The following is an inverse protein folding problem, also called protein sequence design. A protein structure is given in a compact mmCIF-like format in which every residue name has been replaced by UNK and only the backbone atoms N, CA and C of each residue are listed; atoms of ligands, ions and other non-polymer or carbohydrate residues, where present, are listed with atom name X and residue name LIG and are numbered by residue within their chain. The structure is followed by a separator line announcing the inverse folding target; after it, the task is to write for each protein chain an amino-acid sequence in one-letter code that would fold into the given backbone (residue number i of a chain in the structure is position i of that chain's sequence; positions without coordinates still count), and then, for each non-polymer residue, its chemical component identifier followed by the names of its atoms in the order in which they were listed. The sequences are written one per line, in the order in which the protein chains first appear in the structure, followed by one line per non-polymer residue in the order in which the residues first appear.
data_IF_597018535276
#
_entry.id   IF_597018535276
#
_cell.length_a   1.000
_cell.length_b   1.000
_cell.length_c   1.000
_cell.angle_alpha   90.00
_cell.angle_beta   90.00
_cell.angle_gamma   90.00
#
_symmetry.space_group_name_H-M   'P 1'
#
loop_
_entity.id
_entity.type
_entity.pdbx_description
1 polymer ?
#
# COMPACT_ATOMS: atom_id res chain seq x y z
N UNK A 1 -4.54 -18.79 -18.83
CA UNK A 1 -4.95 -17.11 -18.48
C UNK A 1 -5.13 -16.74 -16.89
N UNK A 2 -4.09 -16.23 -16.55
CA UNK A 2 -4.38 -15.83 -14.98
C UNK A 2 -5.15 -14.31 -15.21
N UNK A 3 -5.99 -14.13 -13.90
CA UNK A 3 -6.30 -13.41 -13.20
C UNK A 3 -5.36 -12.79 -12.30
N UNK A 4 -5.53 -11.05 -11.65
CA UNK A 4 -4.95 -10.71 -10.51
C UNK A 4 -5.16 -9.54 -10.14
N UNK A 5 -5.49 -9.11 -8.97
CA UNK A 5 -6.24 -7.87 -8.42
C UNK A 5 -5.07 -6.88 -8.07
N UNK A 6 -5.83 -5.87 -8.48
CA UNK A 6 -4.55 -4.74 -7.80
C UNK A 6 -6.28 -3.15 -7.45
N UNK A 7 -5.72 -2.25 -6.86
CA UNK A 7 -6.50 -1.50 -6.98
C UNK A 7 -6.31 -0.53 -7.62
N UNK A 8 -7.56 0.27 -8.21
CA UNK A 8 -7.59 0.63 -9.69
C UNK A 8 -6.83 1.67 -10.33
N UNK A 9 -6.07 2.96 -8.87
CA UNK A 9 -4.82 3.39 -9.61
C UNK A 9 -3.52 2.52 -10.15
N UNK A 10 -3.56 1.36 -9.11
CA UNK A 10 -2.32 0.32 -9.99
C UNK A 10 -2.64 -0.71 -11.33
N UNK A 11 -3.70 -0.77 -11.80
CA UNK A 11 -4.25 -1.85 -12.25
C UNK A 11 -3.83 -1.70 -14.03
N UNK A 12 -3.74 -0.58 -14.44
CA UNK A 12 -3.11 -0.83 -16.16
C UNK A 12 -1.45 -1.08 -15.78
N UNK A 13 -1.00 -0.35 -15.21
CA UNK A 13 0.83 -0.59 -15.18
C UNK A 13 0.96 -1.78 -14.55
N UNK A 14 0.33 -2.81 -13.40
CA UNK A 14 0.25 -4.04 -13.92
C UNK A 14 -0.27 -4.87 -14.88
N UNK A 15 -0.91 -4.42 -15.08
CA UNK A 15 -1.13 -5.29 -16.73
C UNK A 15 0.04 -4.96 -17.75
N UNK A 16 0.09 -4.04 -17.83
CA UNK A 16 1.10 -3.68 -18.66
C UNK A 16 2.45 -4.83 -18.57
N UNK A 17 3.17 -4.51 -17.51
CA UNK A 17 3.65 -5.27 -16.70
C UNK A 17 4.10 -6.63 -16.34
N UNK A 18 2.56 -7.41 -16.68
CA UNK A 18 2.61 -9.08 -16.88
C UNK A 18 2.71 -9.09 -18.08
N UNK A 19 1.87 -8.44 -19.27
CA UNK A 19 2.08 -8.71 -20.53
C UNK A 19 3.57 -8.13 -21.15
N UNK A 20 4.42 -7.51 -20.99
CA UNK A 20 5.58 -7.37 -21.35
C UNK A 20 6.55 -8.41 -20.74
N UNK A 21 6.17 -9.13 -19.48
CA UNK A 21 6.99 -10.72 -19.56
C UNK A 21 6.06 -11.61 -19.99
N UNK A 22 5.50 -11.52 -20.95
CA UNK A 22 5.03 -12.21 -21.65
C UNK A 22 3.72 -13.17 -21.03
N UNK A 23 3.35 -12.85 -20.03
CA UNK A 23 2.01 -13.84 -19.45
C UNK A 23 0.85 -12.87 -19.58
N UNK A 24 0.01 -14.09 -20.47
CA UNK A 24 -1.29 -13.84 -20.59
C UNK A 24 -2.30 -13.41 -19.16
N UNK A 25 -2.24 -12.58 -18.85
CA UNK A 25 -3.34 -12.09 -17.76
C UNK A 25 -4.68 -11.01 -17.68
N UNK A 26 -5.60 -11.04 -16.64
CA UNK A 26 -6.54 -9.54 -17.00
C UNK A 26 -6.48 -9.43 -15.20
N UNK A 27 -5.95 -7.81 -15.47
CA UNK A 27 -6.00 -7.67 -13.90
C UNK A 27 -7.47 -7.15 -13.58
N UNK A 28 -8.30 -7.11 -12.23
CA UNK A 28 -9.46 -6.90 -11.54
C UNK A 28 -9.08 -5.93 -10.49
N UNK A 29 -10.15 -4.84 -10.46
CA UNK A 29 -9.96 -3.92 -9.66
C UNK A 29 -11.12 -4.06 -8.95
N UNK A 30 -11.24 -4.38 -7.53
CA UNK A 30 -12.71 -4.09 -6.89
C UNK A 30 -12.79 -3.04 -5.73
N UNK A 31 -11.48 -2.37 -6.16
CA UNK A 31 -11.64 -1.11 -5.11
C UNK A 31 -10.76 -0.11 -5.95
N UNK A 32 -10.60 1.21 -5.50
CA UNK A 32 -10.19 2.31 -5.60
C UNK A 32 -9.94 3.00 -4.30
N UNK A 33 -8.72 3.95 -4.96
CA UNK A 33 -8.61 5.06 -3.75
C UNK A 33 -9.09 6.48 -4.12
N UNK A 34 -9.44 6.47 -3.22
CA UNK A 34 -10.01 7.81 -3.58
C UNK A 34 -9.29 9.08 -2.25
N UNK A 35 -8.94 10.28 -2.88
CA UNK A 35 -8.19 10.99 -1.95
C UNK A 35 -9.37 11.72 -1.10
N UNK A 36 -8.84 12.39 -0.16
CA UNK A 36 -9.71 12.55 0.63
C UNK A 36 -9.56 14.38 0.75
N UNK A 37 -9.84 15.82 -0.30
CA UNK A 37 -8.70 16.35 -0.44
C UNK A 37 -9.22 17.68 0.85
N UNK A 38 -9.94 17.30 1.74
CA UNK A 38 -10.21 18.05 2.87
C UNK A 38 -8.98 18.01 4.03
N UNK A 39 -9.17 16.64 4.04
CA UNK A 39 -8.09 16.29 4.90
C UNK A 39 -6.28 16.58 4.14
N UNK A 40 -6.45 16.30 2.82
CA UNK A 40 -4.72 16.65 2.25
C UNK A 40 -4.23 17.81 2.62
N UNK A 41 -5.58 19.20 2.34
CA UNK A 41 -4.87 19.98 2.35
C UNK A 41 -5.36 20.89 3.70
N UNK A 42 -6.03 19.88 5.22
CA UNK A 42 -5.51 20.16 6.46
C UNK A 42 -4.34 19.56 6.85
N UNK A 43 -3.56 18.47 6.35
CA UNK A 43 -2.58 18.10 6.52
C UNK A 43 -0.92 18.74 5.81
N UNK A 44 -1.53 19.36 4.84
CA UNK A 44 -0.28 20.38 4.10
C UNK A 44 -0.63 22.09 4.88
N UNK A 45 -1.46 21.93 5.47
CA UNK A 45 -1.72 23.74 6.10
C UNK A 45 -1.06 23.36 7.39
N UNK A 46 -1.09 21.80 8.29
CA UNK A 46 -0.75 21.96 9.01
C UNK A 46 1.03 21.73 9.15
N UNK A 47 1.49 20.96 8.34
CA UNK A 47 2.93 20.74 8.21
C UNK A 47 3.44 22.35 7.72
N UNK A 48 2.61 23.24 6.75
CA UNK A 48 3.41 24.88 6.29
C UNK A 48 3.66 25.28 7.90
N UNK A 49 2.83 25.12 8.90
CA UNK A 49 2.20 25.92 9.35
C UNK A 49 3.05 25.77 11.31
N UNK A 50 3.37 24.17 11.41
CA UNK A 50 3.48 23.66 12.68
C UNK A 50 4.99 23.33 12.43
N UNK A 51 6.12 23.49 13.83
CA UNK A 51 7.15 22.64 13.79
C UNK A 51 7.09 20.96 14.15
N UNK A 52 7.33 20.27 13.22
CA UNK A 52 6.79 18.82 13.98
C UNK A 52 8.86 18.21 13.44
N UNK A 53 9.42 16.92 14.71
CA UNK A 53 10.29 16.01 14.64
C UNK A 53 10.18 15.23 13.56
N UNK A 54 9.20 14.58 12.95
CA UNK A 54 8.89 13.65 12.46
C UNK A 54 7.69 13.36 11.58
N UNK A 55 7.65 13.42 10.12
CA UNK A 55 6.84 12.63 9.67
C UNK A 55 6.54 11.68 8.89
N UNK A 56 5.44 10.68 9.58
CA UNK A 56 5.32 8.75 9.08
C UNK A 56 4.70 8.58 7.95
N UNK A 57 4.83 8.82 6.88
CA UNK A 57 4.49 8.41 5.34
C UNK A 57 4.05 6.97 5.25
N UNK A 58 2.56 6.61 5.58
CA UNK A 58 2.49 5.23 5.09
C UNK A 58 2.36 4.21 3.56
N UNK A 59 2.18 5.32 2.74
CA UNK A 59 1.81 4.85 1.59
C UNK A 59 1.48 5.84 0.30
N UNK A 60 2.24 5.93 -0.48
CA UNK A 60 2.48 6.55 -2.15
C UNK A 60 1.24 7.67 -2.21
N UNK A 61 -0.10 6.92 -1.42
CA UNK A 61 -0.93 8.17 -1.67
C UNK A 61 -1.06 9.26 -0.55
N UNK A 62 -0.46 9.01 0.25
CA UNK A 62 -0.01 9.93 1.37
C UNK A 62 0.77 11.06 0.99
N UNK A 63 1.75 10.94 -0.10
CA UNK A 63 3.00 11.76 -0.10
C UNK A 63 2.56 13.13 -0.31
N UNK A 64 1.55 13.40 -1.67
CA UNK A 64 1.37 14.86 -1.86
C UNK A 64 1.00 16.05 -0.52
N UNK A 65 0.31 15.97 0.27
CA UNK A 65 -0.15 16.43 1.09
C UNK A 65 1.46 16.98 2.07
N UNK A 66 2.25 15.81 2.23
CA UNK A 66 3.94 16.38 2.67
C UNK A 66 4.53 17.36 2.11
N UNK A 67 4.66 16.87 0.18
CA UNK A 67 5.37 17.79 -0.12
C UNK A 67 4.79 19.09 -0.23
N UNK A 68 3.22 19.21 -0.46
CA UNK A 68 2.72 20.49 -0.44
C UNK A 68 3.54 21.57 0.86
N UNK A 69 2.82 20.73 1.99
CA UNK A 69 2.84 21.13 3.61
C UNK A 69 4.84 21.70 3.61
N UNK A 70 5.68 20.90 3.14
CA UNK A 70 7.26 21.44 3.22
C UNK A 70 7.48 22.36 2.36
N UNK A 71 7.21 22.26 1.29
CA UNK A 71 7.05 23.80 0.22
C UNK A 71 7.05 24.88 0.85
N UNK A 72 6.33 24.84 1.64
CA UNK A 72 5.56 26.21 1.92
C UNK A 72 5.72 26.48 3.67
N UNK A 73 7.00 25.54 4.27
CA UNK A 73 7.40 25.57 5.60
C UNK A 73 8.44 26.52 5.86
N UNK A 74 8.26 27.65 6.55
CA UNK A 74 9.84 28.09 7.26
C UNK A 74 10.32 27.06 8.16
N UNK A 75 9.26 26.47 8.63
CA UNK A 75 10.12 24.98 10.17
C UNK A 75 11.41 25.18 9.69
N UNK A 76 12.44 24.09 10.37
CA UNK A 76 13.27 23.25 10.03
C UNK A 76 12.85 21.91 9.60
N UNK A 77 13.70 21.54 8.11
CA UNK A 77 12.77 20.29 8.10
C UNK A 77 12.49 18.83 8.88
N UNK A 78 11.93 18.52 9.41
CA UNK A 78 11.85 16.87 9.90
C UNK A 78 12.36 15.84 9.06
N UNK A 79 12.20 14.81 9.88
CA UNK A 79 12.75 13.72 9.62
C UNK A 79 11.47 13.29 8.98
N UNK A 80 11.41 11.96 7.80
CA UNK A 80 10.46 12.01 7.09
C UNK A 80 11.04 10.36 6.77
N UNK A 81 10.05 9.70 7.43
CA UNK A 81 9.73 8.27 7.74
C UNK A 81 8.70 7.71 6.89
N UNK A 82 9.58 6.59 5.09
CA UNK A 82 8.57 6.30 4.41
C UNK A 82 8.74 4.97 4.74
N UNK A 83 6.83 4.01 4.67
CA UNK A 83 7.27 2.91 5.63
C UNK A 83 7.75 2.11 4.77
N UNK A 84 7.63 2.50 3.11
CA UNK A 84 8.35 1.51 2.14
C UNK A 84 9.24 1.97 1.46
N UNK A 85 9.96 1.59 0.38
CA UNK A 85 10.51 2.28 -0.73
C UNK A 85 10.08 2.75 -1.89
N UNK A 86 8.68 2.17 -2.41
CA UNK A 86 8.21 2.91 -3.17
C UNK A 86 7.71 4.56 -2.76
N UNK A 87 7.06 4.77 -1.65
CA UNK A 87 7.05 5.64 -0.85
C UNK A 87 8.27 6.91 -0.50
N UNK A 88 9.43 6.33 -0.53
CA UNK A 88 10.90 6.78 -0.39
C UNK A 88 10.57 7.29 -1.59
N UNK A 89 10.92 6.46 -2.70
CA UNK A 89 11.20 6.99 -3.91
C UNK A 89 10.61 8.59 -4.97
N UNK A 90 9.04 7.61 -4.31
CA UNK A 90 8.12 9.49 -4.35
C UNK A 90 7.87 10.39 -3.88
N UNK A 91 8.74 10.02 -2.20
CA UNK A 91 8.77 11.39 -1.78
C UNK A 91 9.99 12.13 -1.99
N UNK A 92 11.56 11.23 -2.31
CA UNK A 92 12.58 11.65 -2.96
C UNK A 92 12.18 12.89 -4.17
N UNK A 93 11.64 12.34 -5.04
CA UNK A 93 11.38 13.04 -6.68
C UNK A 93 10.28 14.23 -6.08
N UNK A 94 9.55 13.90 -4.74
CA UNK A 94 8.77 15.47 -4.78
C UNK A 94 9.33 16.96 -4.30
N UNK A 95 10.51 16.27 -3.55
CA UNK A 95 11.26 16.85 -2.63
C UNK A 95 12.82 17.22 -2.43
N UNK A 96 13.08 17.27 -4.29
CA UNK A 96 14.25 17.34 -4.93
C UNK A 96 14.74 18.59 -4.31
N UNK A 97 13.84 19.78 -4.27
CA UNK A 97 14.48 21.18 -4.33
C UNK A 97 14.20 21.41 -2.52
N UNK A 98 14.23 20.47 -2.06
CA UNK A 98 14.48 20.78 -0.69
C UNK A 98 15.47 19.51 -0.01
N UNK A 99 17.29 19.95 -0.61
CA UNK A 99 17.90 18.71 -0.30
C UNK A 99 18.31 18.24 1.29
N UNK A 100 18.29 19.24 1.47
CA UNK A 100 18.37 18.70 3.29
C UNK A 100 17.04 17.90 3.98
N UNK A 101 16.13 17.64 3.26
CA UNK A 101 15.35 16.36 3.47
C UNK A 101 15.79 15.20 4.14
N UNK A 102 16.18 14.66 5.16
CA UNK A 102 15.98 13.41 5.70
C UNK A 102 15.20 12.63 5.33
N UNK A 103 15.13 11.52 4.54
CA UNK A 103 14.02 10.40 3.87
C UNK A 103 14.80 9.02 4.42
N UNK A 104 13.88 8.28 5.40
CA UNK A 104 14.48 6.91 5.92
C UNK A 104 13.15 5.86 5.75
N UNK A 105 13.75 4.66 5.77
CA UNK A 105 12.95 3.58 5.57
C UNK A 105 13.18 2.35 7.07
N UNK A 106 12.07 1.79 7.29
CA UNK A 106 12.47 1.11 8.44
C UNK A 106 13.05 -0.32 7.85
N UNK A 107 13.69 -0.92 8.33
CA UNK A 107 14.21 -2.31 8.12
C UNK A 107 12.78 -3.76 7.58
N UNK A 108 12.04 -3.19 8.44
CA UNK A 108 10.78 -4.11 8.00
C UNK A 108 9.88 -2.92 7.98
N UNK A 109 9.16 -3.26 6.82
CA UNK A 109 8.01 -2.02 6.26
C UNK A 109 6.96 -2.56 6.83
N UNK A 110 6.71 -2.57 8.42
CA UNK A 110 5.79 -2.73 9.87
C UNK A 110 5.80 -1.68 10.24
N UNK A 111 4.52 -1.88 10.96
CA UNK A 111 4.19 -0.71 12.46
C UNK A 111 5.27 -1.04 13.15
N UNK A 112 5.66 -2.03 13.25
CA UNK A 112 6.62 -2.84 14.89
C UNK A 112 7.95 -2.37 14.52
N UNK A 113 8.31 -2.36 12.77
CA UNK A 113 9.47 -1.96 12.19
C UNK A 113 9.51 -0.77 12.65
N UNK A 114 8.46 0.41 12.51
CA UNK A 114 8.84 1.54 12.31
C UNK A 114 8.64 2.24 14.18
N UNK A 115 7.70 1.33 15.13
CA UNK A 115 8.02 1.89 16.61
C UNK A 115 9.45 1.15 16.89
N UNK A 116 10.24 0.44 16.40
CA UNK A 116 11.53 0.01 16.74
C UNK A 116 13.02 0.74 16.10
N UNK A 117 12.37 2.24 15.34
CA UNK A 117 13.41 2.89 15.06
C UNK A 117 14.15 4.09 16.07
N UNK A 118 15.10 3.36 16.20
CA UNK A 118 15.90 4.30 17.32
C UNK A 118 15.65 5.75 16.45
N UNK A 119 15.58 6.44 15.84
CA UNK A 119 15.51 8.11 15.24
C UNK A 119 13.97 8.76 15.92
N UNK A 120 12.78 7.96 16.13
CA UNK A 120 11.61 8.02 16.68
C UNK A 120 11.47 8.15 18.33
N UNK A 121 12.71 7.33 19.05
CA UNK A 121 12.83 7.24 20.37
C UNK A 121 13.93 7.72 21.02
N UNK A 122 14.27 9.29 19.79
CA UNK A 122 15.56 9.64 20.71
C UNK A 122 14.73 11.27 21.35
N UNK A 123 15.64 11.67 22.45
CA UNK A 123 15.01 12.39 23.41
C UNK A 123 13.96 13.76 22.66
N UNK A 124 14.68 13.72 21.73
CA UNK A 124 13.92 14.85 20.90
C UNK A 124 13.12 15.03 20.20
N UNK A 125 12.70 13.75 19.65
CA UNK A 125 11.51 13.32 19.16
C UNK A 125 10.09 13.54 20.10
N UNK A 126 9.53 14.47 20.40
CA UNK A 126 7.97 15.01 20.99
C UNK A 126 7.42 15.07 20.04
N UNK A 127 7.33 15.41 18.83
CA UNK A 127 5.78 15.54 18.09
C UNK A 127 6.25 14.95 16.43
N UNK A 128 5.32 14.18 16.55
CA UNK A 128 5.19 13.07 14.66
C UNK A 128 4.00 13.44 14.54
N UNK A 129 3.98 13.68 12.71
CA UNK A 129 2.59 13.57 12.32
C UNK A 129 2.87 12.06 11.49
N UNK A 130 1.12 11.72 11.50
CA UNK A 130 1.43 10.57 10.43
C UNK A 130 0.48 10.83 9.73
N UNK A 131 0.74 10.54 7.90
CA UNK A 131 0.01 10.90 7.20
C UNK A 131 -0.39 9.63 6.69
N UNK A 132 -1.68 9.22 6.48
CA UNK A 132 -2.09 7.70 6.37
C UNK A 132 -3.58 7.17 5.71
N UNK A 133 -3.80 6.45 5.30
CA UNK A 133 -5.46 6.15 4.56
C UNK A 133 -6.36 5.93 5.67
N UNK A 134 -7.54 5.94 5.73
CA UNK A 134 -8.80 5.54 6.53
C UNK A 134 -8.60 3.92 6.55
N UNK A 135 -9.08 3.33 7.97
CA UNK A 135 -9.24 2.12 8.07
C UNK A 135 -7.68 1.13 8.40
N UNK A 136 -6.73 2.77 8.54
CA UNK A 136 -5.23 1.65 8.66
C UNK A 136 -5.30 1.42 10.29
N UNK A 137 -4.24 0.95 10.33
CA UNK A 137 -3.71 -0.06 12.20
C UNK A 137 -3.46 1.61 12.87
N UNK A 138 -3.96 1.45 13.91
CA UNK A 138 -3.01 2.85 15.06
C UNK A 138 -2.23 2.38 15.39
N UNK A 139 -2.02 1.10 15.40
CA UNK A 139 -0.34 0.74 16.23
C UNK A 139 0.23 1.94 16.22
N UNK A 140 0.79 1.96 15.37
CA UNK A 140 2.06 3.73 15.64
C UNK A 140 1.17 4.87 16.17
N UNK A 141 0.44 5.31 16.00
CA UNK A 141 0.17 6.37 16.83
C UNK A 141 0.02 5.72 18.60
N UNK A 142 -0.89 4.95 18.83
CA UNK A 142 -0.67 4.30 19.88
C UNK A 142 0.75 4.17 20.33
N UNK A 143 1.64 3.42 19.77
CA UNK A 143 3.09 2.83 20.44
C UNK A 143 3.96 4.20 20.79
N UNK A 144 3.35 5.41 19.76
CA UNK A 144 4.24 6.73 20.01
C UNK A 144 3.84 7.22 21.29
N UNK A 145 2.40 7.67 20.95
CA UNK A 145 1.23 8.25 22.35
C UNK A 145 2.11 7.65 23.54
N UNK A 146 2.37 6.18 24.23
CA UNK A 146 2.85 5.66 25.30
C UNK A 146 4.09 5.53 25.44
N UNK A 147 4.76 6.28 24.41
CA UNK A 147 5.88 7.28 25.06
C UNK A 147 6.18 8.35 24.91
N UNK A 148 5.15 9.15 25.08
CA UNK A 148 4.67 10.26 25.48
C UNK A 148 5.05 11.28 24.23
N UNK A 149 5.03 10.60 23.24
CA UNK A 149 5.41 11.79 21.84
C UNK A 149 3.78 12.08 21.24
N UNK A 150 4.10 13.58 21.33
CA UNK A 150 2.63 14.00 20.76
C UNK A 150 2.55 13.40 19.10
N UNK A 151 0.72 13.15 18.76
CA UNK A 151 0.96 12.43 17.44
C UNK A 151 -0.36 13.04 17.28
N UNK A 152 -0.31 13.64 15.96
CA UNK A 152 -1.00 14.10 15.26
C UNK A 152 -1.57 13.32 14.19
N UNK A 153 -2.38 12.87 13.55
CA UNK A 153 -3.06 11.76 12.41
C UNK A 153 -3.69 12.29 11.22
N UNK A 154 -3.46 12.32 10.25
CA UNK A 154 -4.40 12.67 8.67
C UNK A 154 -4.51 11.52 7.73
N UNK A 155 -5.89 11.34 7.93
CA UNK A 155 -6.51 10.36 6.77
C UNK A 155 -6.98 10.94 5.33
N UNK A 156 -5.62 11.05 4.54
CA UNK A 156 -5.73 11.88 3.08
C UNK A 156 -6.30 10.90 2.17
N UNK A 157 -6.85 9.70 2.64
CA UNK A 157 -7.28 9.09 1.54
C UNK A 157 -8.01 7.46 1.88
N UNK A 158 -8.85 7.12 1.33
CA UNK A 158 -9.38 5.98 1.87
C UNK A 158 -9.77 4.74 0.88
N UNK A 159 -10.15 3.69 0.83
CA UNK A 159 -10.18 2.64 -0.19
C UNK A 159 -11.90 2.20 0.04
N UNK A 160 -12.29 2.16 -1.33
CA UNK A 160 -13.62 2.49 -1.46
C UNK A 160 -14.18 1.65 -2.61
N UNK A 161 -14.89 0.59 -2.09
CA UNK A 161 -15.46 -0.49 -2.98
C UNK A 161 -16.18 0.08 -4.12
N UNK A 162 -15.62 -0.86 -5.51
CA UNK A 162 -16.57 -0.47 -6.76
C UNK A 162 -17.45 -1.15 -6.79
N UNK A 163 -18.79 -0.14 -7.29
CA UNK A 163 -19.96 -1.22 -7.51
C UNK A 163 -19.68 -2.24 -8.15
N UNK A 164 -19.16 -2.50 -9.28
CA UNK A 164 -18.78 -3.12 -10.21
C UNK A 164 -17.44 -3.58 -10.95
N UNK A 165 -16.73 -4.61 -10.94
CA UNK A 165 -15.19 -4.00 -11.09
C UNK A 165 -14.37 -3.87 -12.00
N UNK A 166 -13.75 -3.77 -12.63
CA UNK A 166 -12.86 -3.03 -13.38
C UNK A 166 -12.05 -4.01 -13.92
N UNK A 167 -12.15 -4.20 -15.31
CA UNK A 167 -11.53 -5.23 -16.02
C UNK A 167 -10.16 -4.48 -17.12
N UNK A 168 -8.83 -4.88 -17.02
CA UNK A 168 -8.08 -4.30 -18.02
C UNK A 168 -8.89 -4.78 -19.28
N UNK A 169 -9.12 -5.99 -19.82
CA UNK A 169 -9.65 -6.81 -20.79
C UNK A 169 -10.86 -8.02 -20.85
N UNK A 170 -11.59 -8.26 -21.94
CA UNK A 170 -12.79 -9.09 -22.00
C UNK A 170 -12.10 -10.60 -21.30
N UNK A 171 -12.67 -11.37 -20.88
CA UNK A 171 -12.27 -12.79 -20.16
C UNK A 171 -13.41 -13.61 -20.27
N UNK A 172 -13.37 -15.00 -19.97
CA UNK A 172 -14.19 -15.68 -19.30
C UNK A 172 -13.62 -17.01 -18.21
N UNK A 173 -14.43 -17.00 -17.39
CA UNK A 173 -14.30 -17.96 -16.47
C UNK A 173 -13.22 -19.23 -17.14
N UNK A 174 -13.87 -19.82 -17.70
CA UNK A 174 -13.31 -21.31 -18.47
C UNK A 174 -11.91 -20.98 -19.60
N UNK A 175 -11.14 -19.97 -19.44
CA UNK A 175 -9.77 -19.78 -19.98
C UNK A 175 -9.14 -18.78 -18.72
N UNK A 176 -9.75 -19.42 -17.49
CA UNK A 176 -8.82 -18.89 -16.31
C UNK A 176 -8.51 -19.68 -15.42
N UNK A 177 -6.72 -20.21 -15.41
CA UNK A 177 -5.68 -21.08 -15.33
C UNK A 177 -5.08 -20.89 -13.68
N UNK A 178 -5.02 -19.66 -12.89
CA UNK A 178 -4.96 -18.90 -11.78
C UNK A 178 -4.98 -17.91 -11.42
N UNK A 179 -5.23 -17.50 -10.26
CA UNK A 179 -5.67 -16.08 -8.89
C UNK A 179 -4.11 -15.68 -8.59
N UNK A 180 -4.35 -14.49 -9.12
CA UNK A 180 -3.42 -13.63 -7.88
C UNK A 180 -3.86 -12.52 -7.42
N UNK A 181 -3.92 -12.61 -6.19
CA UNK A 181 -4.65 -12.01 -4.87
C UNK A 181 -3.26 -11.27 -4.00
N UNK A 182 -3.22 -9.90 -4.16
CA UNK A 182 -2.18 -8.95 -3.40
C UNK A 182 -3.08 -8.35 -1.86
N UNK A 183 -4.33 -8.45 -1.65
CA UNK A 183 -4.74 -8.50 -0.58
C UNK A 183 -6.04 -9.17 -0.39
N UNK A 184 -6.11 -9.34 1.18
CA UNK A 184 -7.35 -10.09 1.56
C UNK A 184 -8.60 -9.37 1.47
N UNK A 185 -8.93 -8.24 1.05
CA UNK A 185 -10.12 -7.97 1.07
C UNK A 185 -10.49 -7.98 -0.52
N UNK A 186 -9.29 -7.98 -1.81
CA UNK A 186 -9.81 -7.83 -2.93
C UNK A 186 -9.94 -9.61 -3.18
N UNK A 187 -9.05 -10.68 -2.46
CA UNK A 187 -9.51 -11.77 -2.68
C UNK A 187 -10.92 -12.19 -2.20
N UNK A 188 -11.34 -11.54 -1.05
CA UNK A 188 -12.42 -12.11 -0.40
C UNK A 188 -14.01 -11.42 -1.48
N UNK A 189 -14.05 -10.23 -2.01
CA UNK A 189 -14.38 -10.04 -2.85
C UNK A 189 -14.79 -10.33 -4.06
N UNK A 190 -13.29 -10.83 -4.51
CA UNK A 190 -13.64 -11.74 -6.08
C UNK A 190 -14.33 -13.00 -5.76
N UNK A 191 -13.87 -13.85 -4.39
CA UNK A 191 -14.98 -14.82 -3.99
C UNK A 191 -16.52 -14.77 -3.67
N UNK A 192 -16.71 -13.46 -3.34
CA UNK A 192 -18.11 -12.97 -3.11
C UNK A 192 -18.86 -12.53 -4.70
N UNK A 193 -18.57 -11.91 -5.76
CA UNK A 193 -18.44 -11.74 -6.59
C UNK A 193 -18.90 -12.78 -7.75
N UNK A 194 -17.92 -13.66 -7.73
CA UNK A 194 -17.74 -14.60 -9.01
C UNK A 194 -18.42 -16.36 -8.05
N UNK A 195 -18.46 -16.27 -6.43
CA UNK A 195 -18.83 -17.61 -5.94
C UNK A 195 -18.08 -19.06 -5.82
N UNK A 196 -18.23 -19.73 -5.76
CA UNK A 196 -17.13 -21.00 -5.46
C UNK A 196 -16.44 -21.26 -7.30
N UNK A 197 -17.07 -21.27 -7.85
CA UNK A 197 -16.28 -21.37 -9.22
C UNK A 197 -14.79 -20.92 -8.86
N UNK A 198 -14.16 -20.00 -8.28
CA UNK A 198 -12.82 -19.65 -7.90
C UNK A 198 -12.25 -20.09 -6.65
N UNK A 199 -12.93 -21.23 -6.10
CA UNK A 199 -12.16 -22.04 -4.76
C UNK A 199 -11.64 -23.23 -5.72
N UNK A 200 -11.89 -23.02 -6.88
CA UNK A 200 -11.49 -24.78 -7.61
C UNK A 200 -9.75 -24.33 -8.31
N UNK A 201 -9.86 -23.11 -8.44
CA UNK A 201 -8.18 -22.35 -9.25
C UNK A 201 -7.62 -22.60 -8.10
N UNK A 202 -6.24 -22.41 -8.80
CA UNK A 202 -4.92 -22.06 -7.63
C UNK A 202 -4.83 -20.92 -7.73
N UNK A 203 -4.22 -20.15 -6.13
CA UNK A 203 -3.85 -18.99 -5.70
C UNK A 203 -2.67 -18.94 -5.62
N UNK A 204 -2.19 -17.60 -6.16
CA UNK A 204 -0.97 -17.20 -5.35
C UNK A 204 -0.97 -15.59 -4.73
N UNK A 205 -0.76 -15.56 -3.45
CA UNK A 205 -0.78 -14.52 -2.43
C UNK A 205 0.62 -14.01 -2.03
N UNK A 206 0.12 -13.09 -1.04
CA UNK A 206 1.61 -12.16 -0.44
C UNK A 206 1.75 -12.26 0.63
N UNK A 207 1.32 -13.08 1.62
CA UNK A 207 1.56 -13.50 2.89
C UNK A 207 0.77 -14.63 3.58
N UNK A 208 1.28 -15.35 4.32
CA UNK A 208 0.47 -16.69 5.31
C UNK A 208 -0.87 -16.31 5.52
N UNK A 209 -1.10 -15.11 6.34
CA UNK A 209 -2.21 -14.68 6.77
C UNK A 209 -3.41 -14.83 5.50
N UNK A 210 -3.23 -14.30 4.37
CA UNK A 210 -3.93 -14.12 3.53
C UNK A 210 -4.84 -15.65 2.85
N UNK A 211 -3.56 -16.24 2.74
CA UNK A 211 -3.27 -17.97 2.40
C UNK A 211 -4.04 -18.90 3.31
N UNK A 212 -3.66 -18.51 4.39
CA UNK A 212 -5.14 -19.03 5.45
C UNK A 212 -6.22 -19.02 5.54
N UNK A 213 -6.67 -17.17 5.40
CA UNK A 213 -8.14 -16.98 4.93
C UNK A 213 -8.55 -17.69 3.64
N UNK A 214 -7.50 -17.93 2.62
CA UNK A 214 -8.45 -18.32 1.27
C UNK A 214 -8.95 -19.73 1.43
N UNK A 215 -7.83 -20.53 2.72
CA UNK A 215 -8.08 -21.35 2.95
C UNK A 215 -8.91 -21.88 3.77
N UNK A 216 -9.38 -21.45 4.66
CA UNK A 216 -10.37 -21.23 5.24
C UNK A 216 -11.60 -21.08 4.58
N UNK A 217 -12.15 -20.29 3.69
CA UNK A 217 -12.86 -20.54 2.34
C UNK A 217 -13.21 -21.48 1.02
N UNK A 218 -12.56 -22.26 1.47
CA UNK A 218 -12.54 -23.45 0.91
C UNK A 218 -11.48 -23.55 -0.30
N UNK A 219 -10.33 -22.98 -0.50
CA UNK A 219 -9.75 -22.27 -1.99
C UNK A 219 -8.59 -23.84 -1.39
N UNK A 220 -8.24 -24.88 -2.22
CA UNK A 220 -7.64 -25.77 -1.91
C UNK A 220 -5.66 -25.71 -1.99
N UNK A 221 -5.43 -25.10 -3.01
CA UNK A 221 -3.92 -24.79 -4.01
C UNK A 221 -3.84 -23.04 -3.68
N UNK A 222 -3.03 -22.83 -2.45
CA UNK A 222 -3.05 -21.32 -2.35
C UNK A 222 -1.34 -21.46 -1.89
N UNK A 223 -0.59 -20.73 -2.72
CA UNK A 223 1.13 -20.38 -2.71
C UNK A 223 0.87 -19.06 -2.25
N UNK A 224 2.41 -18.72 -1.77
CA UNK A 224 2.54 -17.12 -1.11
C UNK A 224 3.79 -17.04 -1.75
N UNK A 225 3.76 -15.85 -2.36
CA UNK A 225 5.28 -14.48 -2.94
C UNK A 225 5.36 -13.77 -1.71
N UNK A 226 6.66 -13.72 -1.26
CA UNK A 226 6.03 -12.76 0.23
C UNK A 226 6.70 -11.41 -0.40
N UNK A 227 6.41 -10.90 -1.40
CA UNK A 227 6.29 -9.70 -2.01
C UNK A 227 5.11 -9.82 -2.91
N UNK A 228 4.87 -8.42 -2.87
CA UNK A 228 3.75 -7.75 -3.48
C UNK A 228 4.21 -6.88 -4.99
N UNK A 229 5.16 -6.44 -5.42
CA UNK A 229 5.26 -6.42 -6.41
C UNK A 229 5.16 -6.98 -7.90
N UNK A 230 4.88 -6.09 -8.37
CA UNK A 230 4.48 -6.64 -9.84
C UNK A 230 5.35 -8.02 -10.28
N UNK A 231 7.07 -7.51 -10.10
CA UNK A 231 8.21 -8.00 -10.85
C UNK A 231 8.51 -9.22 -10.29
N UNK A 232 8.20 -8.75 -8.57
CA UNK A 232 8.56 -10.49 -8.11
C UNK A 232 7.20 -11.44 -8.34
N UNK A 233 5.85 -10.80 -8.38
CA UNK A 233 4.65 -11.82 -8.82
C UNK A 233 5.02 -12.39 -9.99
N UNK A 234 5.54 -11.84 -11.25
CA UNK A 234 5.85 -12.35 -12.22
C UNK A 234 6.79 -13.03 -12.31
N UNK A 235 8.23 -13.26 -11.66
CA UNK A 235 9.50 -13.84 -11.32
C UNK A 235 8.55 -14.90 -10.55
N UNK A 236 7.55 -15.19 -9.37
CA UNK A 236 6.98 -16.39 -9.05
C UNK A 236 6.51 -16.99 -9.86
N UNK A 237 5.46 -16.57 -10.53
CA UNK A 237 4.42 -16.92 -11.65
C UNK A 237 5.67 -17.89 -12.87
N UNK A 238 7.01 -17.27 -13.31
CA UNK A 238 7.60 -17.39 -14.17
C UNK A 238 8.23 -19.17 -14.03
N UNK A 239 8.44 -19.42 -12.50
CA UNK A 239 9.15 -20.70 -11.82
C UNK A 239 8.30 -21.41 -11.32
N UNK A 240 7.08 -21.31 -11.32
CA UNK A 240 5.81 -22.44 -10.65
C UNK A 240 5.03 -22.52 -11.32
N UNK A 241 4.65 -21.48 -12.30
CA UNK A 241 3.19 -22.02 -12.59
C UNK A 241 3.72 -22.26 -14.46
N UNK A 242 2.83 -22.99 -14.63
CA UNK A 242 2.26 -22.93 -16.13
C UNK A 242 1.56 -21.95 -16.60
N UNK A 243 1.43 -21.37 -17.57
CA UNK A 243 0.69 -20.09 -18.15
C UNK A 243 0.54 -20.07 -19.82
#
# INVERSE_FOLDING_TARGET
MLLFTRPLPKLKASASAFEQAGINAVGVATSDIIKISSEQKAAADYLASNSVNAIIVTSVYAVEPVISGLRESASPLPLIVAVGDATARKLQAGLEALPSVQIVTPKNHTSEGILAMHQLNEANCHHVVIIKGEGGRDAIAKGLDEKGTLVNSFCVYKREQLVRPIYTKRWKMGEVSGIIATSEAMALQLIEQFGHALLTFKWLTVSDRIALTLNSKGVKEVAVCQRATDQALIAWVKDNWEY
#
